data_IF_277019252614
#
_entry.id   IF_277019252614
#
_cell.length_a   1.000
_cell.length_b   1.000
_cell.length_c   1.000
_cell.angle_alpha   90.00
_cell.angle_beta   90.00
_cell.angle_gamma   90.00
#
_symmetry.space_group_name_H-M   'P 1'
#
loop_
_entity.id
_entity.type
_entity.pdbx_description
1 polymer ?
#
# COMPACT_ATOMS: atom_id res chain seq x y z
N UNK A 1 16.13 -6.25 -6.68
CA UNK A 1 14.93 -7.29 -7.17
C UNK A 1 13.79 -6.17 -8.51
N UNK A 2 13.62 -7.74 -9.04
CA UNK A 2 12.34 -7.61 -10.42
C UNK A 2 11.91 -8.18 -10.36
N UNK A 3 10.49 -7.30 -11.01
CA UNK A 3 9.02 -8.89 -10.70
C UNK A 3 8.52 -8.19 -11.54
N UNK A 4 8.22 -9.21 -12.56
CA UNK A 4 7.37 -9.16 -14.09
C UNK A 4 6.12 -10.04 -13.84
N UNK A 5 4.92 -9.09 -13.84
CA UNK A 5 3.64 -9.29 -13.77
C UNK A 5 2.62 -9.17 -15.25
N UNK A 6 2.05 -10.13 -15.36
CA UNK A 6 0.88 -10.17 -16.29
C UNK A 6 -0.22 -8.71 -15.41
N UNK A 7 -1.05 -8.43 -16.51
CA UNK A 7 -2.08 -7.27 -16.57
C UNK A 7 -2.75 -7.92 -14.78
N UNK A 8 -3.80 -9.21 -15.20
CA UNK A 8 -4.09 -9.59 -14.29
C UNK A 8 -3.80 -9.23 -13.10
N UNK A 9 -2.53 -9.94 -12.66
CA UNK A 9 -1.92 -9.95 -11.83
C UNK A 9 -1.26 -8.74 -11.09
N UNK A 10 -0.54 -7.72 -11.63
CA UNK A 10 -0.75 -6.46 -11.73
C UNK A 10 -1.63 -5.68 -10.77
N UNK A 11 -3.13 -6.32 -11.79
CA UNK A 11 -4.55 -5.99 -11.19
C UNK A 11 -4.56 -5.79 -9.62
N UNK A 12 -4.29 -7.11 -9.70
CA UNK A 12 -4.55 -8.10 -8.36
C UNK A 12 -4.04 -7.74 -7.26
N UNK A 13 -2.72 -7.28 -7.36
CA UNK A 13 -1.61 -7.04 -6.44
C UNK A 13 -2.27 -5.74 -6.27
N UNK A 14 -2.59 -5.18 -6.96
CA UNK A 14 -2.92 -3.51 -6.61
C UNK A 14 -4.06 -3.58 -6.19
N UNK A 15 -5.13 -4.07 -6.22
CA UNK A 15 -6.27 -4.50 -5.74
C UNK A 15 -5.86 -4.47 -3.82
N UNK A 16 -5.11 -5.59 -3.47
CA UNK A 16 -4.51 -6.54 -2.23
C UNK A 16 -3.69 -4.54 -1.61
N UNK A 17 -2.92 -4.15 -2.10
CA UNK A 17 -2.36 -2.86 -1.49
C UNK A 17 -3.44 -2.06 -1.52
N UNK A 18 -4.16 -1.67 -2.01
CA UNK A 18 -4.80 -0.87 -1.80
C UNK A 18 -6.09 -1.66 -0.77
N UNK A 19 -6.42 -2.74 -0.55
CA UNK A 19 -7.12 -2.91 0.76
C UNK A 19 -5.89 -2.23 1.93
N UNK A 20 -4.96 -3.22 1.45
CA UNK A 20 -4.15 -3.33 2.85
C UNK A 20 -3.63 -1.82 3.67
N UNK A 21 -3.75 -0.73 2.54
CA UNK A 21 -3.80 0.67 2.85
C UNK A 21 -4.85 1.36 3.80
N UNK A 22 -6.15 0.61 2.85
CA UNK A 22 -7.04 1.17 4.00
C UNK A 22 -7.20 0.50 5.62
N UNK A 23 -6.69 -0.59 5.33
CA UNK A 23 -6.62 -0.94 6.69
C UNK A 23 -6.14 -0.95 7.77
N UNK A 24 -4.65 -0.39 6.74
CA UNK A 24 -3.57 0.05 7.79
C UNK A 24 -4.46 1.75 8.34
N UNK A 25 -5.43 2.16 7.81
CA UNK A 25 -5.84 3.47 7.86
C UNK A 25 -6.36 3.80 9.42
N UNK A 26 -7.49 2.37 9.17
CA UNK A 26 -8.07 2.49 10.41
C UNK A 26 -7.44 2.04 11.34
N UNK A 27 -6.46 1.45 11.68
CA UNK A 27 -5.48 0.54 12.46
C UNK A 27 -4.91 1.78 12.99
N UNK A 28 -4.90 3.09 12.15
CA UNK A 28 -3.36 4.53 12.74
C UNK A 28 -4.47 5.10 12.92
N UNK A 29 -6.38 4.94 13.22
CA UNK A 29 -6.86 6.39 13.69
C UNK A 29 -7.33 5.59 15.00
N UNK A 30 -7.29 4.00 14.87
CA UNK A 30 -8.01 3.54 16.45
C UNK A 30 -6.65 3.00 17.52
N UNK A 31 -5.80 3.43 16.72
CA UNK A 31 -4.70 2.94 18.13
C UNK A 31 -4.33 4.16 18.49
N UNK A 32 -4.00 3.76 19.99
CA UNK A 32 -3.52 5.11 21.14
C UNK A 32 -2.16 4.40 21.08
N UNK A 33 -1.49 3.49 21.21
CA UNK A 33 0.46 3.44 21.20
C UNK A 33 1.15 4.18 19.97
N UNK A 34 1.58 5.34 20.22
CA UNK A 34 2.22 6.20 19.44
C UNK A 34 3.10 5.35 19.13
N UNK A 35 3.76 4.64 19.76
CA UNK A 35 4.82 3.94 19.33
C UNK A 35 4.61 2.86 18.37
N UNK A 36 3.03 2.03 18.37
CA UNK A 36 2.67 1.42 17.23
C UNK A 36 2.09 1.83 16.30
N UNK A 37 1.63 3.10 16.36
CA UNK A 37 1.12 4.15 15.22
C UNK A 37 1.94 4.26 14.53
N UNK A 38 3.54 4.93 15.22
CA UNK A 38 4.51 4.85 14.02
C UNK A 38 5.22 3.77 13.23
N UNK A 39 4.86 2.67 13.42
CA UNK A 39 5.33 1.72 12.79
C UNK A 39 3.92 1.33 11.44
N UNK A 40 2.85 1.08 11.94
CA UNK A 40 1.93 1.57 11.34
C UNK A 40 2.02 2.78 10.10
N UNK A 41 2.53 3.80 10.55
CA UNK A 41 2.32 4.68 9.52
C UNK A 41 3.71 4.71 8.61
N UNK A 42 4.32 3.68 9.20
CA UNK A 42 6.05 3.38 8.11
C UNK A 42 5.58 2.49 7.37
N UNK A 43 4.64 1.26 7.51
CA UNK A 43 3.84 0.70 6.69
C UNK A 43 3.18 1.17 5.49
N UNK A 44 2.05 1.60 6.27
CA UNK A 44 1.29 2.91 5.14
C UNK A 44 2.33 3.37 3.90
N UNK A 45 3.15 4.13 4.16
CA UNK A 45 4.25 4.77 3.23
C UNK A 45 4.86 3.79 2.33
N UNK A 46 5.54 2.84 2.81
CA UNK A 46 5.70 1.57 1.86
C UNK A 46 5.23 1.38 1.24
N UNK A 47 3.50 0.64 1.32
CA UNK A 47 3.01 0.64 0.97
C UNK A 47 2.47 1.31 -0.44
N UNK A 48 2.34 2.65 0.03
CA UNK A 48 2.26 3.68 -1.02
C UNK A 48 3.08 3.61 -1.87
N UNK A 49 4.16 3.78 -1.56
CA UNK A 49 5.49 3.61 -2.10
C UNK A 49 5.13 2.27 -3.69
N UNK A 50 4.91 1.07 -2.68
CA UNK A 50 4.55 -0.11 -3.78
C UNK A 50 3.26 0.17 -4.91
N UNK A 51 2.59 1.16 -4.34
CA UNK A 51 1.02 1.44 -5.16
C UNK A 51 1.70 2.05 -6.60
N UNK A 52 2.59 3.02 -6.47
CA UNK A 52 2.90 3.98 -7.04
C UNK A 52 3.48 3.48 -8.33
N UNK A 53 4.14 2.12 -7.71
CA UNK A 53 5.47 1.61 -8.66
C UNK A 53 4.64 0.08 -9.63
N UNK A 54 3.69 -0.23 -8.74
CA UNK A 54 2.50 -1.38 -9.65
C UNK A 54 1.44 -0.40 -10.33
N UNK A 55 1.56 0.61 -10.79
CA UNK A 55 0.97 0.93 -11.84
C UNK A 55 0.05 2.50 -11.26
N UNK A 56 0.47 2.58 -10.56
CA UNK A 56 0.07 4.00 -10.08
C UNK A 56 -0.40 5.05 -11.31
N UNK A 57 -1.41 5.80 -10.85
CA UNK A 57 -1.56 6.80 -11.87
C UNK A 57 -0.89 7.43 -12.74
N UNK A 58 -1.02 6.83 -12.65
CA UNK A 58 -0.35 7.10 -13.05
C UNK A 58 -0.72 7.48 -13.76
N UNK A 59 -0.36 6.79 -13.86
CA UNK A 59 -0.42 7.12 -14.69
C UNK A 59 -0.24 7.25 -15.15
N UNK A 60 0.10 6.92 -15.25
CA UNK A 60 -0.10 7.71 -15.90
C UNK A 60 -0.11 7.83 -16.62
N UNK A 61 -0.77 7.90 -17.07
CA UNK A 61 -0.77 8.85 -17.49
C UNK A 61 -0.50 9.23 -18.12
#
# INVERSE_FOLDING_TARGET
MHLDLDDDQEGLLRELLDEAYRDLRYEIADTDNSEFKMQLRKREAQISELLDKVGGPLART
#
